data_IF_053370267085
#
_entry.id   IF_053370267085
#
_cell.length_a   1.000
_cell.length_b   1.000
_cell.length_c   1.000
_cell.angle_alpha   90.00
_cell.angle_beta   90.00
_cell.angle_gamma   90.00
#
_symmetry.space_group_name_H-M   'P 1'
#
loop_
_entity.id
_entity.type
_entity.pdbx_description
1 polymer ?
#
# COMPACT_ATOMS: atom_id res chain seq x y z
N UNK A 1 -9.04 15.71 -5.76
CA UNK A 1 -7.86 15.24 -6.93
C UNK A 1 -8.16 13.71 -7.18
N UNK A 2 -8.03 13.62 -8.08
CA UNK A 2 -8.50 11.81 -8.55
C UNK A 2 -6.89 11.45 -8.97
N UNK A 3 -6.39 10.45 -7.28
CA UNK A 3 -5.22 10.10 -7.18
C UNK A 3 -5.42 8.44 -8.15
N UNK A 4 -4.24 9.06 -9.46
CA UNK A 4 -4.12 8.18 -10.31
C UNK A 4 -3.19 7.13 -10.03
N UNK A 5 -3.34 6.03 -8.75
CA UNK A 5 -2.10 5.23 -8.30
C UNK A 5 -1.84 3.63 -9.18
N UNK A 6 -0.79 3.52 -9.64
CA UNK A 6 -0.31 2.42 -10.64
C UNK A 6 0.34 1.62 -9.00
N UNK A 7 -0.81 0.35 -9.14
CA UNK A 7 -0.90 -0.73 -8.29
C UNK A 7 -0.08 -2.15 -9.57
N UNK A 8 1.48 -2.38 -8.70
CA UNK A 8 1.85 -3.22 -9.92
C UNK A 8 1.67 -4.52 -8.98
N UNK A 9 0.44 -4.86 -8.11
CA UNK A 9 0.28 -6.55 -7.31
C UNK A 9 0.30 -7.76 -8.32
N UNK A 10 1.61 -8.68 -8.21
CA UNK A 10 1.53 -9.55 -8.86
C UNK A 10 1.06 -10.89 -8.49
N UNK A 11 0.86 -11.78 -8.45
CA UNK A 11 -0.22 -13.05 -7.99
C UNK A 11 0.95 -13.56 -7.41
N UNK A 12 2.23 -13.33 -7.29
CA UNK A 12 3.19 -14.03 -6.30
C UNK A 12 3.29 -13.53 -4.88
N UNK A 13 3.53 -14.77 -3.79
CA UNK A 13 3.51 -14.50 -2.77
C UNK A 13 3.96 -13.40 -1.83
N UNK A 14 4.89 -12.75 -2.51
CA UNK A 14 6.09 -11.45 -2.58
C UNK A 14 5.59 -10.12 -3.63
N UNK A 15 4.79 -9.38 -3.10
CA UNK A 15 4.48 -8.09 -3.72
C UNK A 15 4.43 -7.51 -4.78
N UNK A 16 3.53 -6.39 -4.95
CA UNK A 16 3.38 -5.59 -5.74
C UNK A 16 4.00 -4.08 -4.67
N UNK A 17 4.19 -3.26 -5.68
CA UNK A 17 4.42 -1.63 -5.25
C UNK A 17 2.97 -0.69 -5.93
N UNK A 18 2.75 0.05 -4.98
CA UNK A 18 1.74 1.20 -5.37
C UNK A 18 2.51 2.15 -5.58
N UNK A 19 2.49 2.75 -7.10
CA UNK A 19 3.19 4.20 -6.78
C UNK A 19 2.15 5.05 -7.41
N UNK A 20 2.17 6.16 -6.60
CA UNK A 20 0.95 7.58 -7.46
C UNK A 20 1.75 8.74 -7.65
N UNK A 21 1.07 8.53 -8.72
CA UNK A 21 1.61 9.70 -10.01
C UNK A 21 1.73 11.13 -9.42
N UNK A 22 0.31 11.47 -8.70
CA UNK A 22 -0.28 12.95 -7.99
C UNK A 22 0.69 13.38 -6.99
N UNK A 23 1.57 12.22 -6.28
CA UNK A 23 2.26 12.61 -4.87
C UNK A 23 3.38 12.02 -5.09
N UNK A 24 4.27 12.75 -5.06
CA UNK A 24 5.90 12.70 -5.53
C UNK A 24 6.41 12.05 -4.46
N UNK A 25 6.65 10.73 -4.30
CA UNK A 25 7.26 10.26 -3.23
C UNK A 25 6.43 8.96 -2.71
N UNK A 26 5.49 9.19 -3.03
CA UNK A 26 4.08 8.24 -2.37
C UNK A 26 4.28 6.83 -3.02
N UNK A 27 4.69 5.98 -2.00
CA UNK A 27 4.88 4.50 -2.48
C UNK A 27 4.28 3.43 -1.49
N UNK A 28 3.63 2.09 -1.86
CA UNK A 28 3.22 1.16 -0.94
C UNK A 28 3.61 0.55 -0.96
N UNK A 29 3.60 -0.94 -0.37
CA UNK A 29 4.09 -2.28 -0.30
C UNK A 29 3.21 -2.97 0.35
N UNK A 30 2.76 -4.71 -0.14
CA UNK A 30 2.50 -5.16 0.64
C UNK A 30 2.65 -7.01 -0.12
N UNK A 31 3.33 -7.59 1.60
CA UNK A 31 4.52 -8.76 1.79
C UNK A 31 3.60 -9.87 2.40
N UNK A 32 3.68 -10.64 1.85
CA UNK A 32 3.39 -11.71 2.93
C UNK A 32 4.47 -11.99 4.24
N UNK A 33 4.71 -12.07 5.12
CA UNK A 33 5.80 -12.10 6.01
C UNK A 33 6.63 -13.38 5.65
N UNK A 34 7.89 -13.70 6.27
CA UNK A 34 8.62 -14.94 5.71
C UNK A 34 8.17 -15.72 6.95
N UNK A 35 7.97 -16.82 6.29
CA UNK A 35 7.43 -17.96 7.22
C UNK A 35 5.49 -17.91 7.39
N UNK A 36 5.01 -16.70 6.82
CA UNK A 36 3.84 -16.45 7.56
C UNK A 36 2.71 -17.02 6.83
N UNK A 37 1.63 -16.53 7.64
CA UNK A 37 0.50 -16.89 7.35
C UNK A 37 -0.44 -15.46 6.88
N UNK A 38 0.64 -14.83 7.93
CA UNK A 38 -0.59 -13.33 7.59
C UNK A 38 0.55 -11.79 6.41
N UNK A 39 0.04 -11.19 6.40
CA UNK A 39 0.36 -9.88 5.16
C UNK A 39 0.82 -8.73 5.24
N UNK A 40 1.79 -8.21 5.49
CA UNK A 40 1.98 -6.67 6.06
C UNK A 40 1.93 -5.94 4.76
N UNK A 41 1.84 -4.63 5.42
CA UNK A 41 2.03 -3.24 4.31
C UNK A 41 1.88 -2.12 4.97
N UNK A 42 2.78 -1.51 4.67
CA UNK A 42 3.10 -0.15 4.59
C UNK A 42 2.73 0.54 3.50
N UNK A 43 2.95 2.09 3.77
CA UNK A 43 2.18 3.27 2.65
C UNK A 43 3.40 4.73 3.24
N UNK A 44 4.44 4.80 2.40
CA UNK A 44 5.48 5.78 2.57
C UNK A 44 5.62 6.74 1.83
N UNK A 45 5.25 7.74 2.42
CA UNK A 45 5.59 9.18 2.11
C UNK A 45 6.88 10.21 2.40
N UNK A 46 7.30 10.92 1.73
CA UNK A 46 7.98 12.09 3.03
C UNK A 46 7.20 12.45 4.31
N UNK A 47 6.49 12.45 4.65
CA UNK A 47 5.61 12.55 5.83
C UNK A 47 4.80 12.06 6.66
N UNK A 48 4.68 10.65 5.66
CA UNK A 48 3.61 9.48 6.14
C UNK A 48 4.36 8.09 6.28
N UNK A 49 4.40 7.73 7.23
CA UNK A 49 4.19 6.30 7.39
C UNK A 49 3.63 5.32 7.77
N UNK A 50 2.37 5.24 7.67
CA UNK A 50 1.39 4.23 7.55
C UNK A 50 1.72 2.49 7.36
N UNK A 51 1.63 2.08 8.59
CA UNK A 51 1.77 0.54 7.95
C UNK A 51 0.85 -0.60 8.93
N UNK A 52 0.29 -1.69 8.73
CA UNK A 52 0.30 -2.63 9.37
C UNK A 52 0.12 -3.80 9.21
N UNK A 53 -0.68 -4.89 9.57
CA UNK A 53 -0.76 -6.27 9.55
C UNK A 53 -2.30 -6.97 9.50
N UNK A 54 -2.52 -7.81 8.37
CA UNK A 54 -3.67 -8.28 7.90
C UNK A 54 -3.86 -9.67 8.06
N UNK A 55 -4.40 -10.18 8.19
CA UNK A 55 -5.02 -11.94 7.76
C UNK A 55 -4.48 -12.31 5.83
N UNK A 56 -5.24 -11.46 5.30
CA UNK A 56 -5.12 -11.32 3.42
C UNK A 56 -4.33 -10.73 3.11
N UNK A 57 -4.25 -11.37 1.59
CA UNK A 57 -3.52 -10.01 1.13
C UNK A 57 -4.95 -9.02 0.23
N UNK A 58 -5.61 -9.20 0.00
CA UNK A 58 -7.24 -8.36 -0.13
C UNK A 58 -6.87 -7.68 1.01
N UNK A 59 -6.99 -7.29 2.32
CA UNK A 59 -6.85 -7.14 3.06
C UNK A 59 -5.95 -5.90 3.60
N UNK A 60 -5.10 -6.40 3.35
CA UNK A 60 -3.82 -5.64 2.55
C UNK A 60 -3.66 -4.19 1.62
N UNK A 61 -4.22 -4.86 0.96
CA UNK A 61 -4.44 -4.11 -0.65
C UNK A 61 -5.53 -2.87 -0.44
N UNK A 62 -6.35 -3.65 0.72
CA UNK A 62 -7.58 -2.78 1.07
C UNK A 62 -7.03 -1.25 2.53
N UNK A 63 -6.45 -1.82 2.93
CA UNK A 63 -5.83 -1.23 3.69
C UNK A 63 -5.00 0.04 2.54
N UNK A 64 -4.46 -0.02 1.88
CA UNK A 64 -3.29 0.71 1.33
C UNK A 64 -4.11 1.63 0.44
N UNK A 65 -4.93 1.07 -0.26
CA UNK A 65 -6.23 1.94 -1.06
C UNK A 65 -6.70 2.89 0.16
N UNK A 66 -7.04 2.57 1.60
CA UNK A 66 -7.72 3.57 2.36
C UNK A 66 -7.24 4.61 2.84
N UNK A 67 -5.40 4.29 2.72
CA UNK A 67 -4.81 5.54 3.12
C UNK A 67 -4.25 5.95 2.04
N UNK A 68 -4.11 5.72 0.92
CA UNK A 68 -4.27 6.64 -0.41
C UNK A 68 -5.27 7.57 -0.64
N UNK A 69 -6.51 6.96 0.28
CA UNK A 69 -7.86 7.93 -0.15
C UNK A 69 -8.05 9.10 0.95
N UNK A 70 -7.06 8.67 2.54
CA UNK A 70 -6.79 9.79 3.51
C UNK A 70 -6.02 10.32 3.06
N UNK A 71 -4.99 10.16 2.65
CA UNK A 71 -4.09 11.20 2.31
C UNK A 71 -4.41 12.30 0.85
N UNK A 72 -4.99 11.45 -0.19
CA UNK A 72 -5.93 12.48 -1.04
C UNK A 72 -6.79 13.30 -0.72
N UNK A 73 -7.31 13.18 0.69
CA UNK A 73 -8.25 14.27 1.13
C UNK A 73 -7.60 15.48 2.56
N UNK A 74 -6.29 15.17 2.52
CA UNK A 74 -6.06 15.94 3.42
C UNK A 74 -4.59 16.74 2.50
N UNK A 75 -4.15 17.01 1.51
CA UNK A 75 -3.77 17.40 0.68
C UNK A 75 -4.98 18.59 -0.39
#
# INVERSE_FOLDING_TARGET
MDLKCRATWPGKANDGTANCDGVPGLQARVYLEAGGKRWYWFVNDTHARAQGIEDTKEKAKAAVQREFESIAREE
#
